data_IF_295666988251
#
_entry.id   IF_295666988251
#
_cell.length_a   1.000
_cell.length_b   1.000
_cell.length_c   1.000
_cell.angle_alpha   90.00
_cell.angle_beta   90.00
_cell.angle_gamma   90.00
#
_symmetry.space_group_name_H-M   'P 1'
#
loop_
_entity.id
_entity.type
_entity.pdbx_description
1 polymer ?
#
# COMPACT_ATOMS: atom_id res chain seq x y z
N UNK A 1 4.16 -15.97 3.27
CA UNK A 1 3.35 -15.54 2.24
C UNK A 1 4.10 -14.78 1.30
N UNK A 2 3.23 -14.23 0.29
CA UNK A 2 3.99 -12.78 -0.25
C UNK A 2 2.59 -11.83 -0.50
N UNK A 3 2.87 -10.89 0.71
CA UNK A 3 1.37 -10.33 1.13
C UNK A 3 1.01 -9.83 -0.47
N UNK A 4 2.06 -8.89 -1.44
CA UNK A 4 1.43 -8.44 -2.56
C UNK A 4 0.92 -9.19 -3.45
N UNK A 5 1.27 -10.50 -3.17
CA UNK A 5 1.55 -11.28 -4.29
C UNK A 5 0.22 -11.91 -4.47
N UNK A 6 -0.18 -12.56 -3.20
CA UNK A 6 -1.30 -13.27 -2.53
C UNK A 6 -2.85 -11.92 -2.18
N UNK A 7 -2.45 -10.99 -2.34
CA UNK A 7 -3.50 -9.93 -2.11
C UNK A 7 -3.96 -9.36 -3.86
N UNK A 8 -3.07 -9.38 -4.61
CA UNK A 8 -3.26 -8.99 -5.71
C UNK A 8 -4.37 -10.05 -6.46
N UNK A 9 -3.72 -11.24 -5.93
CA UNK A 9 -4.39 -12.77 -6.55
C UNK A 9 -5.95 -12.76 -6.38
N UNK A 10 -6.45 -12.17 -5.12
CA UNK A 10 -7.29 -11.79 -4.05
C UNK A 10 -8.19 -10.87 -5.17
N UNK A 11 -7.41 -9.88 -5.02
CA UNK A 11 -8.25 -8.75 -5.95
C UNK A 11 -8.09 -9.23 -6.78
N UNK A 12 -8.18 -9.83 -8.13
CA UNK A 12 -8.40 -10.45 -9.60
C UNK A 12 -9.68 -11.41 -9.55
N UNK A 13 -9.41 -12.45 -8.63
CA UNK A 13 -10.64 -13.00 -8.33
C UNK A 13 -12.02 -12.80 -7.98
N UNK A 14 -12.25 -11.28 -7.10
CA UNK A 14 -13.07 -10.41 -6.77
C UNK A 14 -13.60 -9.52 -7.53
N UNK A 15 -12.85 -9.53 -8.93
CA UNK A 15 -12.97 -8.24 -9.33
C UNK A 15 -14.10 -8.34 -10.34
N UNK A 16 -14.33 -7.35 -11.16
CA UNK A 16 -14.63 -7.61 -12.43
C UNK A 16 -14.26 -8.76 -13.70
N UNK A 17 -13.09 -9.22 -13.17
CA UNK A 17 -12.58 -10.10 -13.80
C UNK A 17 -12.52 -11.76 -13.25
N UNK A 18 -13.16 -11.88 -11.80
CA UNK A 18 -13.67 -13.02 -11.50
C UNK A 18 -14.75 -13.87 -12.24
N UNK A 19 -14.32 -14.91 -11.87
CA UNK A 19 -15.34 -16.06 -12.64
C UNK A 19 -16.86 -16.23 -12.24
N UNK A 20 -17.34 -15.81 -10.73
CA UNK A 20 -17.82 -15.71 -10.21
C UNK A 20 -18.37 -14.28 -9.69
N UNK A 21 -18.04 -13.33 -10.53
CA UNK A 21 -18.85 -11.90 -11.38
C UNK A 21 -19.09 -11.76 -12.37
N UNK A 22 -18.34 -10.16 -12.66
CA UNK A 22 -18.62 -10.21 -14.29
C UNK A 22 -18.24 -11.30 -15.25
N UNK A 23 -17.04 -11.71 -15.44
CA UNK A 23 -15.91 -12.50 -15.87
C UNK A 23 -15.78 -11.80 -17.25
N UNK A 24 -15.41 -10.11 -17.13
CA UNK A 24 -15.44 -9.54 -18.40
C UNK A 24 -13.95 -10.17 -19.17
N UNK A 25 -13.66 -11.00 -18.94
CA UNK A 25 -12.00 -12.01 -19.72
C UNK A 25 -12.87 -12.37 -20.89
N UNK A 26 -14.55 -13.30 -20.44
CA UNK A 26 -15.16 -13.51 -21.89
C UNK A 26 -15.39 -12.16 -23.15
N UNK A 27 -15.29 -11.33 -22.98
CA UNK A 27 -15.70 -10.63 -23.60
C UNK A 27 -14.35 -10.04 -24.32
N UNK A 28 -13.38 -10.10 -24.07
CA UNK A 28 -11.80 -10.10 -24.80
C UNK A 28 -11.29 -11.76 -25.28
N UNK A 29 -12.51 -12.24 -25.18
CA UNK A 29 -12.32 -13.77 -25.74
C UNK A 29 -11.04 -14.49 -24.99
N UNK A 30 -11.47 -14.60 -23.74
CA UNK A 30 -10.65 -15.58 -23.00
C UNK A 30 -11.51 -16.53 -21.91
N UNK A 31 -11.84 -17.63 -22.81
CA UNK A 31 -12.95 -18.31 -22.46
C UNK A 31 -12.76 -19.20 -21.16
N UNK A 32 -11.37 -19.08 -20.33
CA UNK A 32 -10.82 -19.77 -19.21
C UNK A 32 -11.11 -18.45 -18.07
N UNK A 33 -11.26 -17.56 -18.58
CA UNK A 33 -11.45 -16.31 -17.78
C UNK A 33 -10.22 -16.08 -17.60
N UNK A 34 -9.97 -16.02 -15.64
CA UNK A 34 -8.73 -15.70 -14.51
C UNK A 34 -7.34 -16.68 -15.88
N UNK A 35 -7.99 -17.89 -15.62
CA UNK A 35 -7.35 -19.16 -15.69
C UNK A 35 -6.64 -19.61 -17.24
N UNK A 36 -7.04 -17.98 -18.20
CA UNK A 36 -6.66 -18.41 -19.34
C UNK A 36 -4.91 -18.38 -19.22
N UNK A 37 -4.41 -19.01 -20.49
CA UNK A 37 -2.98 -19.09 -20.46
C UNK A 37 -2.48 -18.06 -21.35
N UNK A 38 -1.68 -17.48 -20.99
CA UNK A 38 -0.93 -16.26 -21.88
C UNK A 38 0.62 -16.90 -22.18
N UNK A 39 1.06 -16.70 -23.56
CA UNK A 39 2.65 -16.90 -23.60
C UNK A 39 3.37 -15.19 -23.42
N UNK A 40 4.89 -14.98 -22.88
CA UNK A 40 5.50 -13.97 -22.46
C UNK A 40 6.92 -14.92 -22.55
N UNK A 41 7.51 -14.60 -23.98
CA UNK A 41 8.69 -15.26 -24.01
C UNK A 41 9.20 -16.80 -23.31
N UNK A 42 9.51 -17.03 -22.91
CA UNK A 42 9.79 -18.64 -22.26
C UNK A 42 8.74 -19.13 -21.53
N UNK A 43 8.24 -18.38 -20.91
CA UNK A 43 6.54 -18.50 -19.72
C UNK A 43 5.84 -18.83 -20.29
N UNK A 44 4.86 -19.32 -19.78
CA UNK A 44 3.24 -19.41 -19.89
C UNK A 44 2.83 -19.34 -19.05
N UNK A 45 1.70 -19.06 -18.56
CA UNK A 45 1.23 -18.66 -17.01
C UNK A 45 -0.04 -18.22 -16.95
N UNK A 46 -1.14 -18.56 -16.11
CA UNK A 46 -2.74 -18.22 -16.21
C UNK A 46 -2.53 -16.48 -16.04
N UNK A 47 -3.42 -15.71 -16.69
CA UNK A 47 -3.79 -14.34 -16.52
C UNK A 47 -3.55 -13.87 -15.15
N UNK A 48 -4.14 -14.46 -13.57
CA UNK A 48 -4.33 -14.56 -12.62
C UNK A 48 -2.88 -14.85 -12.29
N UNK A 49 -2.12 -15.67 -12.61
CA UNK A 49 -0.80 -15.93 -11.97
C UNK A 49 0.40 -14.31 -12.97
N UNK A 50 0.04 -14.05 -14.52
CA UNK A 50 0.26 -12.57 -14.48
C UNK A 50 0.29 -11.46 -13.56
N UNK A 51 -0.61 -11.21 -13.27
CA UNK A 51 -0.62 -10.01 -12.32
C UNK A 51 -0.03 -10.78 -10.89
N UNK A 52 -0.56 -11.97 -10.53
CA UNK A 52 0.31 -11.75 -9.10
C UNK A 52 1.71 -11.98 -9.12
N UNK A 53 2.49 -12.21 -10.27
CA UNK A 53 3.95 -12.36 -10.84
C UNK A 53 4.55 -10.31 -10.60
N UNK A 54 3.50 -9.64 -11.66
CA UNK A 54 3.55 -8.23 -11.37
C UNK A 54 3.80 -7.47 -10.18
N UNK A 55 2.75 -8.09 -9.29
CA UNK A 55 2.52 -7.45 -8.07
C UNK A 55 3.91 -7.50 -7.26
N UNK A 56 4.63 -8.85 -7.66
CA UNK A 56 6.03 -9.04 -6.26
C UNK A 56 6.78 -8.44 -6.98
N UNK A 57 7.20 -8.82 -8.49
CA UNK A 57 8.49 -7.90 -9.36
C UNK A 57 8.40 -6.57 -9.27
N UNK A 58 7.35 -5.69 -8.53
CA UNK A 58 7.60 -4.51 -8.40
C UNK A 58 8.76 -4.36 -6.82
N UNK A 59 8.57 -4.97 -6.29
CA UNK A 59 9.42 -4.78 -5.01
C UNK A 59 11.01 -4.88 -5.75
N UNK A 60 11.25 -5.70 -7.08
CA UNK A 60 12.41 -6.35 -7.64
C UNK A 60 13.53 -5.13 -7.33
N UNK A 61 15.01 -5.49 -7.14
CA UNK A 61 16.29 -4.80 -7.54
C UNK A 61 17.14 -4.91 -6.00
N UNK A 62 18.45 -3.86 -6.17
CA UNK A 62 19.15 -3.89 -5.52
C UNK A 62 19.36 -2.22 -5.04
N UNK A 63 19.17 -1.69 -4.10
CA UNK A 63 20.35 -0.98 -3.48
C UNK A 63 19.58 0.59 -4.13
N UNK A 64 20.34 0.75 -5.59
CA UNK A 64 20.41 1.93 -6.32
C UNK A 64 19.31 2.29 -7.45
N UNK A 65 19.13 0.88 -8.06
CA UNK A 65 18.18 0.23 -9.05
C UNK A 65 16.51 0.14 -8.52
N UNK A 66 16.48 -0.26 -7.02
CA UNK A 66 15.14 -1.07 -6.74
C UNK A 66 13.78 -0.08 -6.92
N UNK A 67 13.25 -0.68 -7.69
CA UNK A 67 11.93 -0.34 -7.53
C UNK A 67 10.84 0.56 -6.31
N UNK A 68 11.39 0.00 -4.98
CA UNK A 68 11.04 -0.05 -3.90
C UNK A 68 11.33 1.63 -3.53
N UNK A 69 11.92 2.13 -3.74
CA UNK A 69 12.17 3.31 -3.57
C UNK A 69 11.39 4.31 -3.79
N UNK A 70 10.37 4.24 -4.91
CA UNK A 70 9.89 4.99 -5.68
C UNK A 70 7.96 4.21 -4.66
N UNK A 71 8.41 3.80 -3.81
CA UNK A 71 6.65 3.44 -3.03
C UNK A 71 6.43 4.29 -2.28
N UNK A 72 6.80 4.88 -1.90
CA UNK A 72 6.32 5.97 -0.79
C UNK A 72 5.56 7.28 -1.44
N UNK A 73 4.26 7.27 -1.07
CA UNK A 73 3.80 8.92 -1.53
C UNK A 73 3.02 9.88 -0.16
N UNK A 74 3.54 10.60 0.20
CA UNK A 74 3.45 11.84 1.28
C UNK A 74 2.07 12.56 0.65
N UNK A 75 0.92 12.53 0.96
CA UNK A 75 -0.27 13.42 0.38
C UNK A 75 -0.15 14.96 0.90
N UNK A 76 0.59 15.16 2.13
CA UNK A 76 0.50 17.05 2.11
C UNK A 76 1.56 17.27 1.61
N UNK A 77 2.35 17.15 0.38
CA UNK A 77 3.40 17.56 -0.04
C UNK A 77 2.95 17.63 -1.65
N UNK A 78 3.73 18.74 -1.99
CA UNK A 78 3.71 18.44 -3.67
C UNK A 78 4.18 17.10 -4.38
N UNK A 79 3.31 17.09 -5.31
CA UNK A 79 3.66 15.60 -5.88
C UNK A 79 5.12 15.50 -6.28
N UNK A 80 5.72 16.10 -6.43
CA UNK A 80 7.11 16.31 -7.31
C UNK A 80 8.25 16.25 -6.06
N UNK A 81 7.52 16.66 -4.67
CA UNK A 81 8.03 16.42 -3.49
C UNK A 81 7.63 15.11 -2.68
N UNK A 82 6.60 14.71 -3.17
CA UNK A 82 6.26 13.59 -2.06
C UNK A 82 6.35 12.53 -2.28
N UNK A 83 7.69 12.31 -3.02
CA UNK A 83 8.39 10.95 -2.75
C UNK A 83 9.21 11.03 -1.50
N UNK A 84 10.02 9.43 -1.60
CA UNK A 84 10.73 9.35 -0.03
C UNK A 84 11.74 10.13 -0.21
N UNK A 85 12.17 10.76 0.66
CA UNK A 85 13.22 11.58 1.21
C UNK A 85 13.76 11.23 2.91
N UNK A 86 13.67 10.03 3.42
CA UNK A 86 14.81 9.78 4.41
C UNK A 86 15.86 8.34 4.54
N UNK A 87 16.56 8.70 5.81
CA UNK A 87 17.74 7.83 5.99
C UNK A 87 18.65 8.47 4.89
N UNK A 88 18.82 7.34 3.49
CA UNK A 88 19.95 7.71 2.70
C UNK A 88 19.27 7.34 1.32
N UNK A 89 17.87 7.17 1.38
CA UNK A 89 17.17 6.74 0.58
C UNK A 89 16.11 8.28 0.07
N UNK A 90 15.80 8.07 -1.23
CA UNK A 90 15.13 8.82 -1.55
C UNK A 90 14.88 8.56 -3.15
N UNK A 91 13.39 8.56 -3.71
CA UNK A 91 12.59 7.68 -4.85
C UNK A 91 11.54 9.19 -4.87
N UNK A 92 11.17 9.06 -6.24
CA UNK A 92 10.09 9.38 -6.97
C UNK A 92 8.80 9.32 -5.89
N UNK A 93 7.88 9.83 -5.78
CA UNK A 93 6.34 9.60 -5.45
C UNK A 93 5.50 8.44 -5.90
N UNK A 94 5.42 7.58 -5.65
CA UNK A 94 4.44 6.18 -6.22
C UNK A 94 3.26 6.64 -7.19
N UNK A 95 2.62 8.28 -6.94
CA UNK A 95 2.09 8.38 -7.88
C UNK A 95 2.38 8.96 -9.50
N UNK A 96 3.46 9.42 -9.14
CA UNK A 96 4.10 9.99 -10.52
C UNK A 96 5.03 8.95 -11.34
N UNK A 97 5.62 8.08 -10.28
CA UNK A 97 6.04 6.56 -10.67
C UNK A 97 5.46 5.91 -11.51
N UNK A 98 4.56 5.53 -10.79
CA UNK A 98 3.33 4.81 -11.32
C UNK A 98 2.99 5.10 -13.44
N UNK A 99 3.50 6.16 -13.58
CA UNK A 99 3.00 6.65 -14.62
C UNK A 99 4.16 7.34 -15.50
N UNK A 100 5.83 7.63 -15.07
CA UNK A 100 6.70 7.84 -15.68
C UNK A 100 7.78 7.13 -16.13
N UNK A 101 7.23 6.73 -17.48
CA UNK A 101 8.16 5.37 -18.62
C UNK A 101 9.34 5.92 -18.44
N UNK A 102 9.91 6.88 -18.42
CA UNK A 102 11.36 7.27 -18.65
C UNK A 102 12.10 6.59 -17.46
N UNK A 103 11.63 6.97 -16.25
CA UNK A 103 12.38 7.02 -15.34
C UNK A 103 12.43 5.19 -15.25
N UNK A 104 11.37 4.42 -15.25
CA UNK A 104 10.99 2.97 -15.33
C UNK A 104 12.26 2.40 -16.33
N UNK A 105 12.33 3.02 -17.37
CA UNK A 105 13.04 2.76 -18.66
C UNK A 105 14.72 1.91 -17.70
N UNK A 106 14.87 2.18 -17.34
CA UNK A 106 16.15 1.53 -16.52
C UNK A 106 16.05 0.29 -15.20
N UNK A 107 14.38 0.88 -14.94
CA UNK A 107 14.09 0.01 -13.80
C UNK A 107 14.28 -1.79 -14.21
N UNK A 108 14.67 -2.80 -12.92
CA UNK A 108 14.65 -3.71 -13.05
C UNK A 108 12.53 -3.70 -13.28
N UNK A 109 12.75 -5.29 -14.04
CA UNK A 109 10.98 -5.19 -15.03
C UNK A 109 10.66 -4.46 -16.31
N UNK A 110 11.80 -3.11 -16.11
CA UNK A 110 11.40 -2.40 -17.07
C UNK A 110 10.28 -1.34 -16.83
N UNK A 111 10.36 -0.73 -18.01
CA UNK A 111 9.00 0.43 -18.43
C UNK A 111 7.59 -0.30 -18.00
N UNK A 112 6.64 -0.58 -16.73
CA UNK A 112 5.70 -0.77 -16.11
C UNK A 112 4.19 0.35 -16.07
N UNK A 113 5.15 1.78 -16.85
CA UNK A 113 4.39 2.62 -16.18
C UNK A 113 2.79 2.61 -16.99
N UNK A 114 1.60 3.12 -16.49
CA UNK A 114 0.24 3.20 -17.00
C UNK A 114 0.24 3.52 -18.31
N UNK A 115 1.23 4.13 -18.77
CA UNK A 115 1.13 4.88 -20.31
C UNK A 115 1.25 3.43 -21.48
N UNK A 116 2.27 2.85 -20.56
CA UNK A 116 2.80 2.03 -21.39
C UNK A 116 1.97 0.37 -21.61
N UNK A 117 1.42 0.16 -20.42
CA UNK A 117 0.18 -1.18 -19.92
C UNK A 117 -1.10 -0.41 -20.92
N UNK A 118 -1.01 0.83 -21.08
CA UNK A 118 -2.06 1.12 -22.00
C UNK A 118 -1.85 1.02 -23.70
N UNK A 119 -0.52 1.56 -23.74
CA UNK A 119 0.34 0.53 -25.16
C UNK A 119 -0.51 -1.03 -25.61
N UNK A 120 0.44 -1.48 -24.67
CA UNK A 120 0.14 -2.96 -24.37
C UNK A 120 -1.43 -3.43 -24.90
N UNK A 121 -2.24 -2.82 -23.94
CA UNK A 121 -3.41 -3.28 -24.24
C UNK A 121 -3.80 -3.20 -25.59
N UNK A 122 -3.70 -1.92 -25.75
CA UNK A 122 -4.18 -1.39 -26.85
C UNK A 122 -3.39 -2.61 -28.54
N UNK A 123 -2.67 -2.66 -28.31
CA UNK A 123 -1.65 -3.63 -29.43
C UNK A 123 -2.28 -5.23 -29.10
N UNK A 124 -2.45 -5.26 -27.87
CA UNK A 124 -3.38 -7.08 -27.50
C UNK A 124 -4.35 -6.93 -28.26
N UNK A 125 -5.69 -6.32 -28.14
CA UNK A 125 -7.03 -5.55 -28.81
C UNK A 125 -6.58 -5.88 -30.55
N UNK A 126 -5.50 -5.00 -31.28
CA UNK A 126 -5.91 -4.62 -32.45
C UNK A 126 -4.46 -4.88 -33.27
N UNK A 127 -3.45 -5.83 -32.95
CA UNK A 127 -2.30 -6.47 -33.35
C UNK A 127 -3.18 -7.37 -34.61
N UNK A 128 -2.16 -7.34 -35.79
CA UNK A 128 -2.48 -8.58 -37.05
C UNK A 128 -2.64 -9.67 -36.63
N UNK A 129 -1.26 -10.37 -36.14
CA UNK A 129 -0.78 -11.05 -35.45
C UNK A 129 -1.21 -11.54 -34.14
N UNK A 130 -1.73 -13.34 -33.91
CA UNK A 130 -2.13 -13.27 -33.01
C UNK A 130 -1.20 -13.53 -31.49
N UNK A 131 0.24 -14.36 -32.42
CA UNK A 131 1.11 -14.07 -31.19
C UNK A 131 1.47 -12.69 -30.58
N UNK A 132 1.25 -11.78 -31.46
CA UNK A 132 1.96 -10.59 -30.73
C UNK A 132 0.73 -10.24 -29.94
N UNK A 133 -0.25 -9.79 -30.39
CA UNK A 133 -1.91 -9.78 -29.87
C UNK A 133 -1.92 -10.72 -27.96
N UNK A 134 -1.33 -12.28 -28.23
CA UNK A 134 -1.32 -12.52 -26.55
C UNK A 134 0.09 -12.13 -25.90
N UNK A 135 1.03 -12.02 -25.96
CA UNK A 135 2.39 -10.80 -25.45
C UNK A 135 1.70 -9.96 -24.94
N UNK A 136 0.93 -9.13 -25.59
CA UNK A 136 0.86 -7.53 -25.23
C UNK A 136 -0.06 -7.68 -24.13
N UNK A 137 -1.26 -8.40 -24.26
CA UNK A 137 -1.94 -8.99 -22.86
C UNK A 137 -1.05 -9.78 -21.90
N UNK A 138 -0.38 -10.72 -22.28
CA UNK A 138 0.45 -11.03 -21.25
C UNK A 138 1.13 -9.71 -20.49
N UNK A 139 1.43 -9.01 -20.67
CA UNK A 139 2.47 -7.91 -20.44
C UNK A 139 1.44 -6.63 -19.73
N UNK A 140 0.43 -6.65 -20.24
CA UNK A 140 -1.04 -6.00 -19.54
C UNK A 140 -1.34 -6.65 -18.36
N UNK A 141 -1.26 -7.79 -18.47
CA UNK A 141 -1.53 -8.24 -16.82
C UNK A 141 -0.40 -8.32 -15.93
N UNK A 142 0.72 -8.60 -16.46
CA UNK A 142 1.90 -8.52 -15.39
C UNK A 142 1.84 -7.12 -14.94
N UNK A 143 2.30 -5.99 -16.27
CA UNK A 143 1.78 -4.63 -15.82
C UNK A 143 0.78 -4.35 -14.44
N UNK A 144 -0.17 -4.81 -14.62
CA UNK A 144 -1.08 -4.40 -13.83
C UNK A 144 -1.27 -4.50 -12.57
N UNK A 145 -0.25 -6.35 -12.44
CA UNK A 145 -0.01 -6.69 -10.66
C UNK A 145 1.21 -5.43 -10.24
N UNK A 146 2.00 -4.90 -11.44
CA UNK A 146 3.11 -3.39 -10.43
C UNK A 146 2.09 -2.13 -10.31
N UNK A 147 0.93 -2.10 -11.06
CA UNK A 147 -0.19 -0.64 -10.29
C UNK A 147 -0.70 -1.11 -8.87
N UNK A 148 -1.01 -1.97 -9.32
CA UNK A 148 -1.93 -2.72 -7.88
C UNK A 148 -0.82 -2.77 -6.33
N UNK A 149 0.36 -3.02 -6.58
CA UNK A 149 1.30 -3.17 -5.56
C UNK A 149 1.71 -1.65 -5.44
N UNK A 150 1.68 -0.25 -6.20
CA UNK A 150 1.32 0.52 -5.91
C UNK A 150 0.34 1.16 -4.79
N UNK A 151 -0.42 0.64 -5.21
CA UNK A 151 -2.15 1.27 -4.61
C UNK A 151 -2.06 0.23 -3.24
N UNK A 152 -1.35 -1.16 -3.20
CA UNK A 152 -1.25 -1.86 -2.07
C UNK A 152 -0.54 -1.12 -0.75
N UNK A 153 1.07 -0.53 -1.61
CA UNK A 153 1.70 0.22 -0.33
C UNK A 153 0.94 1.82 -0.06
N UNK A 154 0.37 2.44 -0.80
CA UNK A 154 -0.59 3.49 0.07
C UNK A 154 -1.90 3.14 0.59
N UNK A 155 -1.72 2.04 1.04
CA UNK A 155 -2.54 1.59 2.17
C UNK A 155 -2.00 1.30 3.33
N UNK A 156 -0.25 1.37 3.08
CA UNK A 156 0.58 0.92 4.59
C UNK A 156 0.98 1.78 5.00
N UNK A 157 1.07 2.44 6.24
CA UNK A 157 1.22 3.67 7.03
C UNK A 157 2.67 4.41 6.47
N UNK A 158 3.62 3.68 6.90
CA UNK A 158 5.15 3.96 6.31
C UNK A 158 5.16 4.60 4.69
N UNK A 159 4.64 3.50 4.54
CA UNK A 159 4.89 4.32 2.28
C UNK A 159 4.33 5.85 2.55
N UNK A 160 3.37 6.07 3.48
CA UNK A 160 2.63 7.32 3.25
C UNK A 160 3.06 8.08 4.05
N UNK A 161 3.81 8.10 5.22
CA UNK A 161 4.29 8.44 6.00
C UNK A 161 6.17 9.11 5.90
N UNK A 162 6.29 8.56 4.73
CA UNK A 162 7.87 9.09 4.60
C UNK A 162 8.89 8.22 5.83
N UNK A 163 8.49 6.99 5.77
CA UNK A 163 9.16 6.25 7.20
C UNK A 163 9.91 5.10 6.61
N UNK A 164 11.19 5.51 6.09
CA UNK A 164 11.94 4.35 5.61
C UNK A 164 12.40 3.55 6.39
N UNK A 165 12.23 2.35 6.17
CA UNK A 165 12.77 0.95 7.01
C UNK A 165 13.28 0.04 5.93
N UNK A 166 14.36 -0.51 6.43
CA UNK A 166 15.01 -1.76 5.89
C UNK A 166 14.62 -3.33 6.21
N UNK A 167 13.62 -3.56 4.98
CA UNK A 167 13.15 -4.68 5.12
C UNK A 167 14.65 -5.81 5.27
N UNK A 168 14.28 -7.18 6.11
CA UNK A 168 14.95 -8.21 6.43
C UNK A 168 15.66 -8.77 5.29
N UNK A 169 15.22 -8.37 4.17
CA UNK A 169 15.59 -9.21 2.70
C UNK A 169 17.05 -8.38 2.38
N UNK A 170 17.52 -6.92 2.86
CA UNK A 170 18.74 -6.94 2.33
C UNK A 170 20.17 -7.32 2.44
N UNK A 171 20.17 -7.66 3.87
CA UNK A 171 21.40 -7.93 5.27
C UNK A 171 21.21 -9.72 4.75
N UNK A 172 20.38 -10.25 4.44
CA UNK A 172 20.37 -11.76 5.52
C UNK A 172 21.14 -11.83 6.66
N UNK A 173 20.72 -11.13 7.10
CA UNK A 173 20.38 -11.00 8.69
C UNK A 173 19.49 -10.51 8.97
N UNK A 174 18.47 -11.65 9.66
CA UNK A 174 17.19 -11.37 10.92
C UNK A 174 17.63 -10.48 12.19
N UNK A 175 17.24 -9.27 12.01
CA UNK A 175 17.92 -8.39 13.40
C UNK A 175 16.64 -8.79 14.17
N UNK A 176 17.42 -10.37 15.37
CA UNK A 176 17.18 -10.60 16.06
C UNK A 176 17.07 -9.50 17.41
N UNK A 177 15.91 -8.35 16.85
CA UNK A 177 16.55 -7.40 17.75
C UNK A 177 14.45 -6.89 17.78
N UNK A 178 14.04 -7.59 18.48
CA UNK A 178 12.34 -6.76 18.64
C UNK A 178 12.41 -5.36 18.89
N UNK A 179 13.34 -4.56 18.74
CA UNK A 179 12.95 -3.53 19.40
C UNK A 179 13.27 -2.27 18.04
N UNK A 180 13.24 -2.19 16.93
CA UNK A 180 13.37 -1.56 16.10
C UNK A 180 12.11 -2.22 14.97
N UNK A 181 11.01 -1.31 14.92
CA UNK A 181 10.11 -1.45 14.04
C UNK A 181 8.85 -2.23 14.33
N UNK A 182 7.50 -1.81 14.54
CA UNK A 182 6.19 -2.86 14.32
C UNK A 182 7.03 -3.47 13.01
N UNK A 183 6.75 -4.91 12.83
CA UNK A 183 7.50 -5.54 11.77
C UNK A 183 5.89 -5.86 11.23
N UNK A 184 5.27 -4.72 10.70
CA UNK A 184 3.96 -4.72 10.42
C UNK A 184 4.01 -5.85 9.05
N UNK A 185 4.61 -5.54 7.86
CA UNK A 185 4.84 -6.22 6.25
C UNK A 185 5.37 -7.22 6.92
N UNK A 186 6.09 -7.72 7.93
CA UNK A 186 6.64 -8.84 8.05
C UNK A 186 5.48 -10.07 8.84
N UNK A 187 4.92 -9.30 9.67
CA UNK A 187 3.69 -9.95 10.64
C UNK A 187 2.90 -10.33 9.63
N UNK A 188 2.40 -9.52 8.39
CA UNK A 188 1.40 -9.57 7.37
C UNK A 188 1.78 -10.98 6.15
N UNK A 189 3.09 -10.79 6.59
CA UNK A 189 3.92 -11.90 5.80
C UNK A 189 3.92 -13.28 6.23
N UNK A 190 3.88 -13.31 7.20
CA UNK A 190 3.42 -15.18 7.95
C UNK A 190 2.48 -15.55 7.32
N UNK A 191 2.39 -16.56 6.94
CA UNK A 191 1.40 -17.80 6.32
C UNK A 191 0.34 -17.71 7.23
N UNK A 192 -0.05 -17.83 9.03
CA UNK A 192 -0.56 -18.06 9.01
C UNK A 192 -1.59 -16.70 9.61
N UNK A 193 -1.32 -15.48 8.44
CA UNK A 193 -2.16 -14.64 8.53
C UNK A 193 -2.96 -14.37 6.88
N UNK A 194 -2.74 -15.20 6.37
CA UNK A 194 -3.25 -14.60 5.28
C UNK A 194 -5.09 -15.39 4.97
N UNK A 195 -5.26 -16.12 5.90
CA UNK A 195 -6.88 -16.24 6.23
C UNK A 195 -7.48 -15.13 6.72
N UNK A 196 -6.73 -14.19 7.71
CA UNK A 196 -6.88 -13.31 8.26
C UNK A 196 -7.15 -12.18 7.01
N UNK A 197 -6.12 -11.98 6.74
CA UNK A 197 -5.82 -10.90 5.59
C UNK A 197 -7.19 -10.93 4.46
N UNK A 198 -6.93 -12.15 4.23
CA UNK A 198 -8.61 -12.55 3.07
C UNK A 198 -9.77 -12.17 3.66
N UNK A 199 -9.92 -12.39 4.91
CA UNK A 199 -11.37 -11.91 5.95
C UNK A 199 -11.28 -10.65 5.53
N UNK A 200 -10.31 -9.60 5.50
CA UNK A 200 -10.77 -8.38 5.71
C UNK A 200 -10.95 -7.96 4.39
N UNK A 201 -9.87 -8.45 3.62
CA UNK A 201 -10.58 -8.34 1.95
C UNK A 201 -12.09 -8.77 1.32
N UNK A 202 -12.40 -9.70 2.60
CA UNK A 202 -14.08 -9.89 1.63
C UNK A 202 -14.88 -8.92 1.52
N UNK A 203 -14.65 -7.80 2.38
CA UNK A 203 -15.46 -6.65 2.76
C UNK A 203 -14.94 -5.55 2.13
N UNK A 204 -14.54 -5.39 0.76
CA UNK A 204 -14.34 -4.07 0.47
C UNK A 204 -14.71 -3.22 0.06
N UNK A 205 -13.79 -1.74 0.34
CA UNK A 205 -15.00 -0.62 -0.01
C UNK A 205 -14.29 -0.50 -1.31
N UNK A 206 -15.48 0.41 -2.17
CA UNK A 206 -14.58 0.57 -3.32
C UNK A 206 -14.66 2.29 -3.36
N UNK A 207 -13.37 2.83 -3.91
CA UNK A 207 -13.65 4.34 -3.87
C UNK A 207 -14.94 5.03 -4.45
N UNK A 208 -14.79 6.14 -4.14
CA UNK A 208 -15.76 6.81 -5.00
C UNK A 208 -14.76 7.99 -5.36
N UNK A 209 -13.71 7.86 -5.98
CA UNK A 209 -12.74 9.01 -7.05
C UNK A 209 -13.48 9.23 -7.93
N UNK A 210 -12.98 9.99 -8.85
CA UNK A 210 -13.75 10.77 -10.54
C UNK A 210 -12.51 10.38 -11.04
N UNK A 211 -12.62 9.33 -11.75
CA UNK A 211 -11.41 9.11 -13.00
C UNK A 211 -11.58 9.58 -14.65
N UNK A 212 -12.62 10.68 -14.46
CA UNK A 212 -13.00 11.62 -15.53
C UNK A 212 -12.50 12.96 -15.40
N UNK A 213 -11.76 12.86 -14.81
CA UNK A 213 -11.15 14.31 -15.09
C UNK A 213 -9.83 14.52 -15.88
N UNK A 214 -9.75 15.60 -15.61
CA UNK A 214 -8.35 16.37 -16.05
C UNK A 214 -7.33 16.78 -15.17
N UNK A 215 -6.77 16.01 -15.05
CA UNK A 215 -5.15 16.26 -13.97
C UNK A 215 -4.14 17.03 -14.94
N UNK A 216 -3.65 17.97 -13.63
CA UNK A 216 -2.56 18.49 -13.92
C UNK A 216 -1.12 17.81 -14.50
N UNK A 217 -0.27 18.47 -15.32
CA UNK A 217 1.07 18.04 -15.65
C UNK A 217 1.42 16.22 -16.40
N UNK A 218 0.25 16.66 -17.15
CA UNK A 218 0.24 15.42 -18.14
C UNK A 218 -0.29 13.98 -17.44
N UNK A 219 -0.49 14.07 -16.25
CA UNK A 219 -0.62 12.86 -15.48
C UNK A 219 -2.76 12.20 -15.95
N UNK A 220 -2.61 10.98 -15.75
CA UNK A 220 -3.84 11.04 -15.85
C UNK A 220 -4.72 10.09 -14.40
N UNK A 221 -6.13 10.54 -14.87
CA UNK A 221 -6.51 10.04 -13.36
C UNK A 221 -6.89 8.81 -12.32
N UNK A 222 -5.70 8.07 -12.72
CA UNK A 222 -5.62 6.94 -12.11
C UNK A 222 -4.74 7.52 -10.49
N UNK A 223 -4.29 8.62 -10.62
CA UNK A 223 -3.50 8.94 -9.51
C UNK A 223 -4.40 9.36 -8.82
N UNK A 224 -6.13 9.35 -8.73
CA UNK A 224 -6.92 9.84 -7.61
C UNK A 224 -6.88 8.51 -6.80
N UNK A 225 -6.85 7.24 -7.30
CA UNK A 225 -6.47 6.20 -6.85
C UNK A 225 -5.99 6.90 -5.34
N UNK A 226 -4.43 7.17 -5.14
CA UNK A 226 -3.61 7.47 -4.30
C UNK A 226 -4.33 8.71 -3.29
N UNK A 227 -4.58 9.88 -4.18
CA UNK A 227 -4.04 10.96 -3.86
C UNK A 227 -5.05 11.69 -4.74
N UNK A 228 -6.04 12.64 -4.44
CA UNK A 228 -6.94 13.64 -5.04
C UNK A 228 -6.83 14.75 -4.67
N UNK A 229 -6.17 15.28 -4.18
CA UNK A 229 -5.14 16.14 -3.69
C UNK A 229 -6.32 17.50 -2.46
N UNK A 230 -7.35 16.65 -1.52
CA UNK A 230 -8.79 16.99 -0.68
C UNK A 230 -7.93 17.14 0.75
N UNK A 231 -6.88 16.07 1.20
CA UNK A 231 -6.06 16.12 1.79
C UNK A 231 -5.14 16.74 2.58
N UNK A 232 -5.19 17.97 3.54
CA UNK A 232 -3.96 18.98 3.28
C UNK A 232 -3.31 18.79 4.67
N UNK A 233 -3.70 18.05 5.36
CA UNK A 233 -3.39 17.83 6.79
C UNK A 233 -4.20 18.67 8.17
N UNK A 234 -5.26 19.19 7.99
CA UNK A 234 -6.59 19.13 8.70
C UNK A 234 -7.68 18.46 8.43
N UNK A 235 -8.40 17.76 9.77
CA UNK A 235 -9.69 17.59 9.30
C UNK A 235 -9.74 15.96 9.27
N UNK A 236 -9.07 15.12 9.53
CA UNK A 236 -9.13 13.37 9.10
C UNK A 236 -10.35 12.94 8.50
N UNK A 237 -10.23 12.26 7.56
CA UNK A 237 -11.88 12.16 7.16
C UNK A 237 -11.51 10.74 6.47
N UNK A 238 -13.00 9.86 7.11
CA UNK A 238 -13.17 8.89 6.03
C UNK A 238 -13.59 8.33 4.81
N UNK A 239 -14.26 9.68 3.99
CA UNK A 239 -14.55 9.62 2.83
C UNK A 239 -13.86 8.47 1.39
N UNK A 240 -14.85 7.79 0.97
CA UNK A 240 -14.37 7.14 0.35
C UNK A 240 -13.87 7.95 -1.11
N UNK A 241 -13.77 9.17 -1.35
CA UNK A 241 -13.85 10.66 -2.18
C UNK A 241 -12.10 10.97 -2.24
N UNK A 242 -11.77 10.74 -0.99
CA UNK A 242 -10.02 10.78 -0.73
C UNK A 242 -9.87 9.63 -1.66
N UNK A 243 -8.48 10.03 -1.82
CA UNK A 243 -7.13 8.97 -1.87
C UNK A 243 -7.05 7.46 -0.99
N UNK A 244 -6.01 6.48 -1.04
CA UNK A 244 -6.33 5.99 -0.23
C UNK A 244 -4.87 6.29 0.55
N UNK A 245 -3.47 6.92 -0.17
CA UNK A 245 -2.70 7.41 0.57
C UNK A 245 -3.00 8.40 1.29
N UNK A 246 -4.10 9.52 1.35
CA UNK A 246 -4.81 10.38 2.02
C UNK A 246 -5.41 9.72 3.32
N UNK A 247 -6.13 9.29 2.67
CA UNK A 247 -6.81 8.23 4.32
C UNK A 247 -5.75 7.28 5.02
N UNK A 248 -4.60 7.06 4.79
CA UNK A 248 -3.57 6.03 5.55
C UNK A 248 -3.41 7.14 6.20
N UNK A 249 -2.19 8.16 5.53
CA UNK A 249 -1.71 8.94 6.51
C UNK A 249 -2.58 9.56 7.50
N UNK A 250 -3.88 10.24 6.93
CA UNK A 250 -4.58 10.62 8.29
C UNK A 250 -5.40 10.11 9.30
N UNK A 251 -4.75 8.83 9.21
CA UNK A 251 -5.97 7.78 10.17
C UNK A 251 -4.75 6.81 10.96
N UNK A 252 -3.93 6.74 10.37
CA UNK A 252 -2.95 5.29 11.26
C UNK A 252 -1.40 6.27 11.52
N UNK A 253 -1.12 5.52 12.74
CA UNK A 253 0.96 5.82 12.93
C UNK A 253 1.45 4.90 11.82
N UNK A 254 2.62 5.61 11.50
CA UNK A 254 3.53 4.53 11.13
C UNK A 254 4.81 4.31 12.32
N UNK A 255 5.85 3.08 12.24
CA UNK A 255 6.44 3.50 13.25
C UNK A 255 7.07 4.43 13.79
N UNK A 256 7.92 5.51 13.43
CA UNK A 256 8.42 6.31 13.67
C UNK A 256 8.07 7.60 14.00
N UNK A 257 6.60 7.86 13.78
CA UNK A 257 5.84 8.45 13.57
C UNK A 257 4.92 8.46 14.66
N UNK A 258 4.47 7.59 15.51
CA UNK A 258 3.42 8.07 16.70
C UNK A 258 3.69 9.08 17.31
N UNK A 259 2.54 10.17 17.13
CA UNK A 259 2.63 11.05 18.27
C UNK A 259 3.18 12.42 17.64
N UNK A 260 4.11 12.00 16.48
CA UNK A 260 4.63 12.95 15.64
C UNK A 260 4.33 14.57 15.51
N UNK A 261 2.92 14.71 15.63
CA UNK A 261 2.65 16.40 15.76
C UNK A 261 2.98 16.91 17.10
N UNK A 262 3.13 16.11 18.50
CA UNK A 262 3.15 16.72 19.81
C UNK A 262 4.76 16.60 19.47
N UNK A 263 5.56 15.54 19.13
CA UNK A 263 7.08 15.40 19.47
C UNK A 263 7.62 16.36 18.47
N UNK A 264 7.41 16.57 17.39
CA UNK A 264 8.36 17.30 16.30
C UNK A 264 7.72 18.69 15.96
N UNK A 265 8.46 19.42 15.44
CA UNK A 265 8.00 20.53 14.83
C UNK A 265 7.64 20.60 13.60
N UNK A 266 6.52 21.82 12.61
CA UNK A 266 5.90 21.11 11.31
C UNK A 266 6.72 21.34 10.51
N UNK A 267 8.23 21.99 10.61
CA UNK A 267 8.90 21.77 9.54
C UNK A 267 9.89 19.96 9.32
N UNK A 268 9.58 19.57 10.47
CA UNK A 268 10.38 18.12 10.34
C UNK A 268 9.28 17.41 9.33
N UNK A 269 10.45 16.62 8.63
CA UNK A 269 10.23 15.58 7.40
C UNK A 269 9.37 14.58 8.02
N UNK A 270 9.02 14.07 9.18
CA UNK A 270 8.18 13.08 9.87
C UNK A 270 6.91 13.31 11.28
N UNK A 271 6.79 15.41 10.64
CA UNK A 271 6.10 15.37 11.63
C UNK A 271 4.15 15.58 10.33
N UNK A 272 3.22 14.72 11.24
CA UNK A 272 2.65 14.66 10.51
C UNK A 272 1.29 14.91 11.94
N UNK A 273 0.05 16.09 11.55
CA UNK A 273 -0.81 16.42 11.97
C UNK A 273 -1.92 15.80 13.09
N UNK A 274 -2.02 14.27 12.33
CA UNK A 274 -2.91 13.18 12.66
C UNK A 274 -2.04 11.91 12.66
N UNK A 275 -2.60 10.82 13.11
CA UNK A 275 -3.49 10.78 14.31
C UNK A 275 -2.60 11.59 15.66
N UNK A 276 -2.72 12.17 16.24
CA UNK A 276 -1.97 12.88 17.71
C UNK A 276 -2.54 12.69 19.19
N UNK A 277 -1.67 13.39 20.18
CA UNK A 277 -2.53 13.10 21.55
C UNK A 277 -3.83 13.27 21.93
N UNK A 278 -4.18 14.05 21.30
CA UNK A 278 -5.37 14.79 21.71
C UNK A 278 -6.90 14.19 20.74
N UNK A 279 -6.48 13.25 19.51
CA UNK A 279 -7.62 12.34 19.25
C UNK A 279 -7.76 10.86 19.85
N UNK A 280 -6.85 11.03 20.42
CA UNK A 280 -6.79 9.30 21.48
C UNK A 280 -7.20 9.71 23.16
N UNK A 281 -7.36 8.37 23.55
CA UNK A 281 -7.73 8.65 24.80
C UNK A 281 -6.05 7.97 25.75
N UNK A 282 -5.19 8.50 25.06
CA UNK A 282 -4.03 8.14 25.90
C UNK A 282 -3.65 8.99 27.46
N UNK A 283 -4.53 10.18 27.02
CA UNK A 283 -4.59 10.81 28.95
C UNK A 283 -5.24 9.71 29.97
N UNK A 284 -5.91 9.24 29.84
CA UNK A 284 -6.92 8.12 31.02
C UNK A 284 -6.25 7.25 30.81
N UNK A 285 -5.02 6.76 30.30
CA UNK A 285 -4.00 5.58 30.70
C UNK A 285 -2.82 6.30 31.14
N UNK A 286 -2.33 7.77 31.27
CA UNK A 286 -1.26 8.33 31.92
C UNK A 286 -1.92 8.56 33.62
N UNK A 287 -3.32 9.08 33.28
CA UNK A 287 -4.14 9.50 34.72
C UNK A 287 -4.64 8.07 35.61
N UNK A 288 -3.88 7.26 34.65
CA UNK A 288 -4.44 5.99 35.70
C UNK A 288 -6.10 5.78 36.13
N UNK A 289 -6.43 6.11 34.79
CA UNK A 289 -8.27 5.83 34.80
C UNK A 289 -8.68 4.84 33.39
N UNK A 290 -7.78 4.73 32.51
CA UNK A 290 -7.90 3.50 31.69
C UNK A 290 -7.99 2.28 32.63
N UNK A 291 -9.34 1.26 31.96
CA UNK A 291 -8.74 -0.03 32.37
C UNK A 291 -8.32 -0.71 31.42
N UNK A 292 -7.49 -1.84 31.59
CA UNK A 292 -6.97 -2.95 30.94
C UNK A 292 -8.19 -3.60 30.32
N UNK A 293 -7.90 -4.81 29.02
CA UNK A 293 -9.28 -4.96 28.16
C UNK A 293 -8.56 -6.71 28.19
N UNK A 294 -9.66 -7.36 27.96
CA UNK A 294 -9.02 -8.84 28.13
C UNK A 294 -9.16 -9.10 26.31
N UNK A 295 -8.53 -9.59 26.01
CA UNK A 295 -8.34 -9.72 24.37
C UNK A 295 -7.86 -11.49 23.69
N UNK A 296 -8.40 -12.06 22.95
CA UNK A 296 -7.61 -13.08 22.70
C UNK A 296 -6.45 -12.86 21.60
N UNK A 297 -5.20 -13.00 22.53
CA UNK A 297 -4.32 -12.90 21.02
C UNK A 297 -4.31 -13.87 19.72
N UNK A 298 -3.29 -13.52 19.15
CA UNK A 298 -2.94 -14.29 17.90
C UNK A 298 -2.46 -16.40 18.36
N UNK A 299 -2.09 -16.15 19.60
CA UNK A 299 -1.73 -17.95 19.64
C UNK A 299 -3.56 -18.36 20.31
N UNK A 300 -4.50 -17.83 20.22
CA UNK A 300 -5.77 -17.81 20.71
C UNK A 300 -5.63 -17.97 22.45
N UNK A 301 -4.53 -17.30 23.12
CA UNK A 301 -4.56 -17.34 24.57
C UNK A 301 -5.34 -16.23 25.18
N UNK A 302 -5.58 -15.56 25.90
CA UNK A 302 -6.22 -14.85 26.54
C UNK A 302 -5.21 -13.77 26.99
N UNK A 303 -5.12 -12.21 26.50
CA UNK A 303 -4.06 -11.81 26.75
C UNK A 303 -5.15 -9.73 28.20
N UNK A 304 -4.08 -9.48 29.10
CA UNK A 304 -4.84 -8.61 29.51
C UNK A 304 -4.20 -7.38 29.14
N UNK A 305 -4.28 -6.60 28.80
CA UNK A 305 -3.62 -5.39 28.38
C UNK A 305 -4.37 -3.78 28.43
N UNK A 306 -3.21 -2.92 28.48
CA UNK A 306 -4.30 -1.73 28.10
C UNK A 306 -3.95 -1.32 26.69
N UNK A 307 -4.94 -0.78 25.96
CA UNK A 307 -5.36 -0.43 24.02
C UNK A 307 -5.50 1.09 24.63
N UNK A 308 -4.84 2.04 24.12
CA UNK A 308 -5.18 3.22 23.72
C UNK A 308 -6.18 2.99 22.94
N UNK A 309 -6.86 3.75 22.79
CA UNK A 309 -8.19 4.15 21.62
C UNK A 309 -8.13 5.05 20.98
N UNK A 310 -8.03 5.16 19.67
CA UNK A 310 -8.71 6.65 18.81
C UNK A 310 -9.94 7.02 18.72
N UNK A 311 -9.70 7.98 19.23
CA UNK A 311 -11.63 8.62 19.90
C UNK A 311 -11.86 9.78 19.35
N UNK A 312 -10.86 10.43 18.20
CA UNK A 312 -11.30 11.79 17.82
C UNK A 312 -10.91 11.95 16.06
N UNK A 313 -11.10 12.41 15.08
CA UNK A 313 -10.72 13.13 13.73
C UNK A 313 -10.64 11.67 13.47
N UNK A 314 -11.24 11.55 11.90
CA UNK A 314 -11.22 10.27 11.45
C UNK A 314 -11.83 9.47 12.02
N UNK A 315 -11.24 7.84 11.31
CA UNK A 315 -11.75 6.94 11.95
C UNK A 315 -11.98 6.47 13.17
N UNK A 316 -12.93 6.01 14.49
CA UNK A 316 -12.40 5.41 15.50
C UNK A 316 -11.57 3.96 15.16
N UNK A 317 -10.97 3.81 16.13
CA UNK A 317 -9.93 2.44 16.51
C UNK A 317 -10.16 2.30 17.88
N UNK A 318 -10.25 1.14 18.27
CA UNK A 318 -10.83 0.65 19.92
C UNK A 318 -9.57 0.13 19.89
N UNK A 319 -8.59 -0.54 19.42
CA UNK A 319 -7.16 -1.34 19.91
C UNK A 319 -6.16 -0.26 18.98
N UNK A 320 -5.55 0.77 19.10
CA UNK A 320 -5.31 1.68 18.02
C UNK A 320 -3.56 1.65 18.36
N UNK A 321 -3.16 1.57 19.75
CA UNK A 321 -1.82 1.78 20.20
C UNK A 321 -1.70 0.57 21.17
N UNK A 322 -1.17 -0.01 21.50
CA UNK A 322 -0.76 -0.80 23.06
C UNK A 322 0.40 -0.26 23.88
N UNK A 323 0.41 0.18 24.54
CA UNK A 323 1.42 0.77 25.67
C UNK A 323 2.52 -0.65 25.82
N UNK A 324 3.88 -0.47 26.01
CA UNK A 324 4.45 -1.74 26.16
C UNK A 324 4.93 -1.21 27.61
N UNK A 325 5.42 0.15 27.77
CA UNK A 325 5.66 0.04 29.43
C UNK A 325 5.36 1.74 29.49
N UNK A 326 5.28 1.85 30.83
CA UNK A 326 4.77 3.67 31.46
C UNK A 326 6.15 3.69 32.43
N UNK A 327 6.82 5.09 32.35
CA UNK A 327 7.70 5.18 33.38
C UNK A 327 6.77 6.65 34.05
N UNK A 328 6.49 6.74 34.90
CA UNK A 328 6.45 7.59 36.17
C UNK A 328 7.54 8.49 36.37
N UNK A 329 7.71 9.68 35.85
CA UNK A 329 8.93 10.17 36.54
C UNK A 329 8.75 10.47 38.12
N UNK A 330 9.70 10.18 38.73
CA UNK A 330 9.92 10.41 40.01
C UNK A 330 9.75 12.04 40.19
N UNK A 331 8.62 12.86 40.63
CA UNK A 331 9.02 14.40 41.21
C UNK A 331 10.12 14.31 42.47
N UNK A 332 11.01 14.62 42.42
CA UNK A 332 12.12 14.47 43.33
C UNK A 332 11.91 15.91 44.27
#
# INVERSE_FOLDING_TARGET
MKTHEDLSGYAADHSVLGKDNQNHLKYLGFAKGLQERLRLGRSKQTVKDWIKEGAELEDDGIKVTGRFRNHFHHPLKDWDEAGLNDLIFTGQSALLWAQDSHAQTSAPSGDQSWETLRFFFLNALTAADPMTRERNYAKTFRGLGHQIHLLQDAAQPDHVRNDAHIHDGTTGERPRRPEWGLLFETWAGHDNQKSLIESFAAHADFPQVYLNLSIPDELVPISQFLDTNTYNGSFPSSRLTQGIAEYTNANFFSDDTIFSADERPPEHRHYFPYPNIASTNLQDYTDGHLLPKTTTAEDRVEDISFWISKTGDGDYIEHFVKPTYLSKGSIR
#
